data_IF_533340208736
#
_entry.id   IF_533340208736
#
_cell.length_a   1.000
_cell.length_b   1.000
_cell.length_c   1.000
_cell.angle_alpha   90.00
_cell.angle_beta   90.00
_cell.angle_gamma   90.00
#
_symmetry.space_group_name_H-M   'P 1'
#
loop_
_entity.id
_entity.type
_entity.pdbx_description
1 polymer ?
#
# COMPACT_ATOMS: atom_id res chain seq x y z
N UNK A 1 4.24 -25.65 -19.98
CA UNK A 1 4.60 -24.47 -20.93
C UNK A 1 3.72 -23.33 -19.51
N UNK A 2 4.40 -22.26 -20.02
CA UNK A 2 4.87 -21.06 -18.83
C UNK A 2 3.50 -20.25 -19.68
N UNK A 3 2.22 -20.17 -18.59
CA UNK A 3 0.78 -19.05 -19.24
C UNK A 3 0.85 -18.82 -17.72
N UNK A 4 0.39 -16.75 -18.20
CA UNK A 4 -0.25 -16.11 -17.26
C UNK A 4 -1.16 -16.58 -15.95
N UNK A 5 -0.32 -16.92 -14.78
CA UNK A 5 -1.19 -16.98 -13.43
C UNK A 5 -1.35 -15.91 -12.85
N UNK A 6 -2.56 -15.91 -11.79
CA UNK A 6 -3.23 -15.07 -10.67
C UNK A 6 -3.43 -15.93 -9.66
N UNK A 7 -3.14 -14.84 -8.65
CA UNK A 7 -4.04 -15.34 -7.06
C UNK A 7 -4.63 -14.05 -6.90
N UNK A 8 -6.24 -14.53 -6.03
CA UNK A 8 -7.02 -13.78 -5.47
C UNK A 8 -6.85 -13.96 -4.08
N UNK A 9 -7.04 -13.28 -3.13
CA UNK A 9 -7.54 -13.40 -1.59
C UNK A 9 -8.81 -12.24 -1.35
N UNK A 10 -9.72 -12.55 -0.53
CA UNK A 10 -10.55 -11.65 -0.01
C UNK A 10 -10.70 -12.20 1.38
N UNK A 11 -10.45 -10.74 2.74
CA UNK A 11 -10.17 -11.16 3.54
C UNK A 11 -11.36 -10.17 4.65
N UNK A 12 -12.34 -10.52 5.60
CA UNK A 12 -12.67 -9.42 6.40
C UNK A 12 -11.65 -8.86 7.50
N UNK A 13 -11.38 -7.79 7.18
CA UNK A 13 -10.13 -7.22 8.41
C UNK A 13 -10.28 -7.53 9.66
N UNK A 14 -11.86 -7.44 10.30
CA UNK A 14 -12.05 -7.74 11.47
C UNK A 14 -12.24 -9.26 12.33
N UNK A 15 -12.43 -9.78 11.57
CA UNK A 15 -12.06 -11.35 12.18
C UNK A 15 -11.43 -12.20 11.18
N UNK A 16 -9.97 -11.55 10.51
CA UNK A 16 -9.35 -12.29 9.56
C UNK A 16 -9.88 -13.55 8.82
N UNK A 17 -11.17 -13.62 8.73
CA UNK A 17 -11.71 -14.66 8.13
C UNK A 17 -11.59 -14.64 6.34
N UNK A 18 -10.90 -15.73 6.17
CA UNK A 18 -10.47 -15.30 4.65
C UNK A 18 -12.56 -15.37 3.57
N UNK A 19 -12.54 -14.81 2.95
CA UNK A 19 -13.94 -14.99 2.12
C UNK A 19 -13.75 -15.49 1.25
N UNK A 20 -12.85 -15.49 0.22
CA UNK A 20 -12.24 -15.39 -1.30
C UNK A 20 -11.14 -15.88 -1.36
N UNK A 21 -10.86 -17.18 -2.13
CA UNK A 21 -9.41 -17.30 -2.11
C UNK A 21 -8.86 -17.97 -3.42
N UNK A 22 -8.45 -17.68 -4.37
CA UNK A 22 -8.37 -18.15 -5.48
C UNK A 22 -6.49 -18.36 -5.79
N UNK A 23 -5.75 -19.56 -5.78
CA UNK A 23 -4.57 -20.28 -5.81
C UNK A 23 -3.96 -20.06 -7.60
N UNK A 24 -4.51 -20.20 -8.27
CA UNK A 24 -4.24 -20.00 -9.94
C UNK A 24 -5.33 -20.49 -10.56
N UNK A 25 -4.85 -20.41 -12.00
CA UNK A 25 -6.07 -20.11 -13.11
C UNK A 25 -6.83 -21.47 -13.46
N UNK A 26 -5.94 -22.86 -13.10
CA UNK A 26 -6.66 -23.98 -13.18
C UNK A 26 -6.29 -24.59 -12.07
N UNK A 27 -6.83 -25.37 -11.31
CA UNK A 27 -6.43 -25.88 -10.41
C UNK A 27 -6.04 -27.95 -11.54
N UNK A 28 -6.48 -28.41 -12.48
CA UNK A 28 -6.80 -29.38 -13.06
C UNK A 28 -5.35 -29.27 -13.70
N UNK A 29 -4.61 -28.30 -14.13
CA UNK A 29 -3.17 -28.18 -14.79
C UNK A 29 -2.18 -27.86 -13.86
N UNK A 30 -2.61 -27.34 -12.41
CA UNK A 30 -1.75 -27.00 -11.13
C UNK A 30 -2.18 -26.83 -9.77
N UNK A 31 -2.00 -28.00 -9.21
CA UNK A 31 -2.85 -28.06 -8.02
C UNK A 31 -1.72 -27.15 -7.12
N UNK A 32 -0.75 -26.09 -7.42
CA UNK A 32 0.14 -25.49 -6.82
C UNK A 32 -0.80 -24.08 -6.21
N UNK A 33 -1.11 -23.30 -4.63
CA UNK A 33 -1.71 -22.47 -4.48
C UNK A 33 -1.01 -21.08 -4.25
N UNK A 34 -1.32 -20.35 -5.33
CA UNK A 34 -0.44 -19.55 -5.57
C UNK A 34 -0.44 -18.40 -4.27
N UNK A 35 -1.62 -18.27 -3.81
CA UNK A 35 -1.83 -17.43 -2.78
C UNK A 35 -1.60 -17.68 -1.33
N UNK A 36 -0.96 -19.02 -1.09
CA UNK A 36 -0.30 -19.34 0.19
C UNK A 36 1.17 -19.98 0.23
N UNK A 37 1.47 -20.49 -1.17
CA UNK A 37 2.47 -21.63 -1.15
C UNK A 37 4.03 -20.82 -2.11
N UNK A 38 3.17 -19.78 -3.02
CA UNK A 38 4.14 -19.28 -3.74
C UNK A 38 5.07 -17.67 -2.88
N UNK A 39 6.32 -17.86 -3.23
CA UNK A 39 7.57 -16.88 -2.44
C UNK A 39 7.37 -15.81 -3.37
N UNK A 40 6.74 -14.34 -3.67
CA UNK A 40 6.58 -13.38 -4.42
C UNK A 40 7.01 -11.96 -4.11
N UNK A 41 7.50 -10.97 -5.02
CA UNK A 41 8.29 -9.52 -4.75
C UNK A 41 6.56 -8.24 -4.61
N UNK A 42 6.72 -8.25 -3.59
CA UNK A 42 5.05 -7.47 -3.54
C UNK A 42 5.67 -6.28 -3.92
N UNK A 43 6.98 -5.87 -4.65
CA UNK A 43 7.07 -4.83 -5.08
C UNK A 43 6.71 -3.55 -4.35
N UNK A 44 5.97 -2.60 -5.47
CA UNK A 44 5.29 -0.87 -4.91
C UNK A 44 4.02 -1.13 -3.92
N UNK A 45 3.64 -2.71 -3.59
CA UNK A 45 2.62 -2.80 -2.42
C UNK A 45 3.18 -2.94 -1.49
N UNK A 46 4.74 -2.61 -0.77
CA UNK A 46 5.33 -2.76 0.43
C UNK A 46 5.38 -1.79 0.89
N UNK A 47 5.48 -0.35 0.62
CA UNK A 47 5.37 0.86 0.88
C UNK A 47 4.91 1.53 1.83
N UNK A 48 3.15 0.88 1.80
CA UNK A 48 2.71 1.00 2.53
C UNK A 48 3.31 0.85 4.08
N UNK A 49 3.79 0.30 3.98
CA UNK A 49 4.46 -0.72 5.65
C UNK A 49 5.67 0.95 6.16
N UNK A 50 6.58 1.02 4.69
CA UNK A 50 7.79 1.70 5.10
C UNK A 50 7.02 3.29 5.24
N UNK A 51 6.07 3.73 5.02
CA UNK A 51 5.46 5.01 4.52
C UNK A 51 4.77 5.07 6.62
N UNK A 52 4.15 3.94 6.69
CA UNK A 52 3.39 4.00 8.36
C UNK A 52 4.16 3.67 9.52
N UNK A 53 5.42 3.23 8.68
CA UNK A 53 7.00 3.39 10.11
C UNK A 53 7.07 4.55 9.95
N UNK A 54 7.44 5.08 8.99
CA UNK A 54 7.61 7.09 8.99
C UNK A 54 6.57 7.70 9.87
N UNK A 55 5.39 7.77 9.74
CA UNK A 55 4.42 8.24 10.17
C UNK A 55 4.51 7.68 11.56
N UNK A 56 4.21 7.00 12.11
CA UNK A 56 4.32 6.11 13.21
C UNK A 56 6.34 7.03 13.96
N UNK A 57 7.17 6.81 13.47
CA UNK A 57 8.24 7.73 13.42
C UNK A 57 8.25 9.64 13.52
N UNK A 58 7.22 9.67 13.39
CA UNK A 58 6.62 11.54 13.72
C UNK A 58 6.65 12.10 11.99
N UNK A 59 7.02 11.57 11.28
CA UNK A 59 7.18 12.15 10.11
C UNK A 59 5.93 12.09 9.40
N UNK A 60 5.37 13.84 9.25
CA UNK A 60 4.00 14.34 8.70
C UNK A 60 3.74 13.27 7.21
N UNK A 61 2.54 13.41 6.32
CA UNK A 61 2.33 13.22 5.21
C UNK A 61 2.56 14.30 4.40
N UNK A 62 2.87 15.42 4.67
CA UNK A 62 3.49 16.58 4.00
C UNK A 62 5.09 17.01 4.51
N UNK A 63 5.94 16.13 4.54
CA UNK A 63 7.38 15.92 5.27
C UNK A 63 7.95 16.03 3.54
N UNK A 64 8.51 16.64 3.24
CA UNK A 64 9.64 16.88 1.99
C UNK A 64 10.35 16.27 2.00
N UNK A 65 10.43 15.35 0.76
CA UNK A 65 11.75 14.20 0.64
C UNK A 65 12.24 14.84 -1.18
N UNK A 66 13.46 14.37 -1.77
CA UNK A 66 13.76 14.31 -2.52
C UNK A 66 13.66 13.27 -3.76
N UNK A 67 12.66 13.62 -4.92
CA UNK A 67 13.11 12.53 -5.80
C UNK A 67 13.98 12.80 -6.62
N UNK A 68 15.18 12.75 -6.60
CA UNK A 68 16.15 12.90 -6.99
C UNK A 68 17.23 11.70 -7.30
N UNK A 69 18.52 11.46 -8.73
CA UNK A 69 19.09 10.00 -8.42
C UNK A 69 20.04 9.73 -6.98
N UNK A 70 20.34 8.46 -6.99
CA UNK A 70 20.54 7.98 -5.47
C UNK A 70 21.40 6.87 -5.96
N UNK A 71 22.55 6.78 -5.31
CA UNK A 71 23.61 5.66 -5.48
C UNK A 71 23.83 5.53 -3.93
N UNK A 72 23.54 4.22 -4.11
CA UNK A 72 23.42 3.14 -2.22
C UNK A 72 25.17 2.37 -2.76
N UNK A 73 25.80 2.26 -1.77
CA UNK A 73 26.95 1.24 -1.56
C UNK A 73 26.78 0.44 -1.32
N UNK A 74 26.85 -1.05 -1.88
CA UNK A 74 26.74 -2.17 -1.69
C UNK A 74 28.01 -2.75 -0.92
N UNK A 75 27.77 -3.42 0.19
CA UNK A 75 28.79 -4.19 0.90
C UNK A 75 29.62 -4.88 -0.16
N UNK A 76 28.71 -6.20 -0.54
CA UNK A 76 28.87 -7.07 -1.29
C UNK A 76 29.18 -7.19 -2.94
N UNK A 77 29.34 -6.13 -2.87
CA UNK A 77 29.56 -5.64 -4.38
C UNK A 77 30.31 -4.71 -4.85
N UNK A 78 31.38 -4.41 -6.23
CA UNK A 78 31.95 -3.22 -6.52
C UNK A 78 31.23 -2.46 -6.76
N UNK A 79 29.76 -2.60 -7.54
CA UNK A 79 28.75 -1.62 -8.54
C UNK A 79 28.27 -1.17 -7.01
N UNK A 80 27.87 0.49 -7.34
CA UNK A 80 26.72 0.62 -6.43
C UNK A 80 25.02 0.33 -6.91
N UNK A 81 24.29 0.31 -5.85
CA UNK A 81 22.81 -0.03 -6.92
C UNK A 81 22.48 1.91 -6.68
N UNK A 82 21.96 1.55 -7.72
CA UNK A 82 21.10 2.79 -8.91
C UNK A 82 20.17 2.42 -8.71
N UNK A 83 18.91 2.43 -7.82
CA UNK A 83 17.47 2.46 -8.28
C UNK A 83 17.18 3.38 -9.24
N UNK A 84 15.87 3.74 -9.87
CA UNK A 84 14.96 4.11 -10.64
C UNK A 84 13.94 4.23 -10.29
N UNK A 85 12.91 5.59 -10.69
CA UNK A 85 11.94 5.07 -10.75
C UNK A 85 11.19 4.71 -11.94
N UNK A 86 9.94 4.31 -11.89
CA UNK A 86 9.27 3.23 -12.92
C UNK A 86 8.83 4.09 -14.37
N UNK A 87 9.11 5.62 -14.47
CA UNK A 87 8.65 6.19 -15.34
C UNK A 87 10.03 6.79 -16.09
N UNK A 88 11.48 6.81 -15.40
CA UNK A 88 12.87 6.65 -15.59
C UNK A 88 12.98 8.35 -15.47
N UNK A 89 12.56 9.06 -14.10
CA UNK A 89 11.98 10.39 -14.61
C UNK A 89 12.20 10.81 -12.96
N UNK A 90 12.86 11.86 -12.66
CA UNK A 90 13.39 12.30 -11.08
C UNK A 90 12.24 13.86 -11.42
N UNK A 91 11.38 13.80 -10.31
CA UNK A 91 10.70 15.29 -9.59
C UNK A 91 11.16 16.41 -9.17
N UNK A 92 12.32 16.11 -8.34
CA UNK A 92 12.35 17.12 -6.93
C UNK A 92 12.22 16.90 -5.71
N UNK A 93 12.23 17.59 -4.99
CA UNK A 93 11.29 17.56 -3.61
C UNK A 93 9.98 17.27 -4.09
N UNK A 94 9.10 16.23 -2.90
CA UNK A 94 8.21 16.51 -3.31
C UNK A 94 7.65 15.66 -1.54
N UNK A 95 6.25 16.09 -1.40
CA UNK A 95 5.69 15.71 0.18
C UNK A 95 5.89 14.00 0.04
N UNK A 96 5.36 13.68 1.17
CA UNK A 96 5.27 12.22 1.30
C UNK A 96 4.40 11.43 0.87
N UNK A 97 3.13 12.41 1.11
CA UNK A 97 1.67 11.84 0.60
C UNK A 97 1.93 12.16 -1.11
N UNK A 98 2.30 12.83 -1.58
CA UNK A 98 2.81 13.14 -3.25
C UNK A 98 3.25 11.69 -3.73
N UNK A 99 4.61 11.59 -2.77
CA UNK A 99 5.38 10.10 -3.19
C UNK A 99 4.68 8.90 -2.87
N UNK A 100 3.97 8.25 -2.11
CA UNK A 100 3.23 7.53 -2.09
C UNK A 100 1.87 7.20 -3.05
N UNK A 101 1.21 8.26 -3.59
CA UNK A 101 0.02 8.44 -4.83
C UNK A 101 0.74 8.12 -5.81
N UNK A 102 2.11 8.97 -6.26
CA UNK A 102 2.71 8.14 -7.63
C UNK A 102 3.68 7.23 -7.31
N UNK A 103 3.81 6.99 -6.41
CA UNK A 103 4.63 5.28 -6.13
C UNK A 103 6.04 5.16 -6.28
N UNK A 104 6.71 6.56 -5.83
CA UNK A 104 7.83 7.15 -6.40
C UNK A 104 8.54 6.26 -5.38
N UNK A 105 10.08 5.52 -6.36
CA UNK A 105 10.98 4.28 -5.77
C UNK A 105 12.08 5.50 -4.59
N UNK A 106 12.56 6.44 -5.12
CA UNK A 106 13.64 7.41 -4.90
C UNK A 106 12.84 7.75 -3.14
N UNK A 107 11.56 8.01 -2.90
CA UNK A 107 10.99 8.79 -1.92
C UNK A 107 10.89 7.81 -0.97
N UNK A 108 10.06 6.60 -1.27
CA UNK A 108 10.52 5.28 -0.19
C UNK A 108 11.83 4.51 -0.05
N UNK A 109 12.64 4.56 -0.80
CA UNK A 109 14.26 4.41 -0.40
C UNK A 109 15.10 5.32 0.49
N UNK A 110 14.66 6.92 0.34
CA UNK A 110 15.23 7.85 0.92
C UNK A 110 14.46 7.64 2.32
N UNK A 111 12.81 7.87 2.66
CA UNK A 111 12.27 7.99 3.87
C UNK A 111 12.73 6.44 4.79
N UNK A 112 12.58 5.40 3.89
CA UNK A 112 12.77 3.90 4.82
C UNK A 112 14.50 4.20 5.63
N UNK A 113 15.57 4.76 4.35
CA UNK A 113 16.99 4.65 4.64
C UNK A 113 16.60 5.74 5.97
N UNK A 114 16.18 7.04 6.22
CA UNK A 114 15.94 7.72 7.34
C UNK A 114 15.55 7.23 8.75
N UNK A 115 14.58 6.05 8.41
CA UNK A 115 14.04 5.49 9.70
C UNK A 115 14.84 4.78 10.11
N UNK A 116 15.64 3.42 9.08
CA UNK A 116 16.66 2.51 9.15
C UNK A 116 15.65 1.33 9.03
N UNK A 117 16.05 0.33 8.11
CA UNK A 117 16.03 -0.68 7.28
C UNK A 117 15.29 -1.92 8.58
N UNK A 118 15.62 -2.04 9.72
CA UNK A 118 15.49 -2.77 10.92
C UNK A 118 13.80 -2.31 11.69
N UNK A 119 13.79 -0.86 11.57
CA UNK A 119 12.73 -0.56 12.11
C UNK A 119 11.42 -0.74 11.24
N UNK A 120 11.84 -0.64 9.68
CA UNK A 120 10.67 -1.28 8.74
C UNK A 120 10.97 -2.79 8.70
N UNK A 121 11.69 -3.79 9.22
CA UNK A 121 11.35 -4.56 9.04
C UNK A 121 10.24 -5.37 10.72
N UNK A 122 10.76 -4.45 11.37
CA UNK A 122 9.94 -5.02 12.98
C UNK A 122 8.14 -4.38 12.15
N UNK A 123 8.03 -3.73 11.90
CA UNK A 123 6.91 -2.80 11.48
C UNK A 123 6.31 -4.10 10.56
N UNK A 124 7.18 -4.29 9.02
CA UNK A 124 6.35 -5.62 8.70
C UNK A 124 6.35 -6.96 8.95
N UNK A 125 6.72 -7.16 10.28
CA UNK A 125 6.66 -8.47 10.98
C UNK A 125 5.20 -8.06 11.71
N UNK A 126 5.25 -6.87 12.37
CA UNK A 126 3.83 -6.47 12.99
C UNK A 126 2.92 -6.30 12.43
N UNK A 127 3.02 -5.74 10.72
CA UNK A 127 1.68 -6.66 10.11
C UNK A 127 1.48 -8.11 9.35
N UNK A 128 2.19 -8.59 10.07
CA UNK A 128 1.88 -10.06 9.78
C UNK A 128 2.72 -11.12 8.82
N UNK A 129 3.88 -10.18 8.06
CA UNK A 129 4.67 -10.63 6.82
C UNK A 129 5.71 -11.77 7.97
N UNK A 130 5.56 -13.02 7.79
CA UNK A 130 6.41 -14.15 8.16
C UNK A 130 7.74 -14.47 7.56
N UNK A 131 7.85 -14.11 6.41
CA UNK A 131 9.06 -14.31 5.39
C UNK A 131 10.13 -13.76 6.16
N UNK A 132 11.15 -13.87 5.95
CA UNK A 132 12.60 -13.23 6.00
C UNK A 132 12.60 -11.99 4.93
N UNK A 133 12.81 -10.66 5.78
CA UNK A 133 12.76 -9.44 5.45
C UNK A 133 14.44 -9.15 5.25
N UNK A 134 15.08 -9.24 4.65
CA UNK A 134 16.55 -8.97 5.00
C UNK A 134 16.91 -7.28 5.13
N UNK A 135 17.60 -6.47 5.87
CA UNK A 135 17.46 -5.43 6.10
C UNK A 135 18.40 -4.48 5.36
N UNK A 136 18.10 -4.38 3.68
CA UNK A 136 18.84 -4.22 2.58
C UNK A 136 17.91 -2.42 2.39
N UNK A 137 18.49 -1.54 1.76
CA UNK A 137 17.71 -0.35 1.29
C UNK A 137 16.44 -0.58 0.27
N UNK A 138 17.09 -2.01 -0.32
CA UNK A 138 16.11 -2.59 -1.60
C UNK A 138 14.95 -3.09 -1.13
N UNK A 139 14.31 -3.12 0.32
CA UNK A 139 13.11 -3.69 0.97
C UNK A 139 12.03 -2.36 0.50
N UNK A 140 12.51 -1.11 0.87
CA UNK A 140 11.73 0.06 0.40
C UNK A 140 10.72 -0.04 -0.68
N UNK A 141 11.35 -0.67 -1.40
CA UNK A 141 10.14 -1.05 -2.77
C UNK A 141 10.13 -2.67 -2.93
N UNK A 142 9.99 -3.25 -1.90
CA UNK A 142 9.40 -4.53 -1.89
C UNK A 142 10.06 -5.32 -2.61
N UNK A 143 11.34 -5.96 -2.47
CA UNK A 143 12.57 -6.79 -3.39
C UNK A 143 12.45 -7.72 -2.17
N UNK A 144 12.20 -7.83 -0.83
CA UNK A 144 11.86 -9.36 -0.31
C UNK A 144 10.62 -10.25 -0.76
N UNK A 145 10.77 -11.97 -1.12
CA UNK A 145 9.97 -12.44 -1.43
C UNK A 145 8.53 -12.74 -0.12
N UNK A 146 7.23 -12.69 -0.31
CA UNK A 146 6.25 -12.98 0.40
C UNK A 146 5.08 -13.62 0.40
N UNK A 147 4.79 -14.37 1.22
CA UNK A 147 2.98 -14.98 0.71
C UNK A 147 2.65 -14.13 0.26
N UNK A 148 1.65 -14.36 -1.12
CA UNK A 148 0.42 -13.18 -1.04
C UNK A 148 -0.74 -13.35 -0.52
N UNK A 149 -1.24 -13.98 0.49
CA UNK A 149 -2.09 -13.97 1.06
C UNK A 149 -1.45 -13.28 2.89
N UNK A 150 -0.19 -13.18 2.87
CA UNK A 150 0.25 -12.19 4.15
C UNK A 150 0.17 -10.80 3.85
N UNK A 151 0.88 -10.96 2.61
CA UNK A 151 0.97 -9.13 1.68
C UNK A 151 -0.34 -8.94 1.59
N UNK A 152 -1.60 -9.35 1.56
CA UNK A 152 -2.79 -9.01 1.33
C UNK A 152 -3.20 -8.69 2.57
N UNK A 153 -3.25 -9.64 3.20
CA UNK A 153 -4.06 -9.33 4.94
C UNK A 153 -3.30 -8.36 6.07
N UNK A 154 -1.90 -8.24 5.18
CA UNK A 154 -1.28 -7.06 6.18
C UNK A 154 -1.89 -5.85 5.73
N UNK A 155 -2.85 -5.20 4.69
CA UNK A 155 -3.80 -4.04 4.50
C UNK A 155 -4.85 -4.51 5.20
N UNK A 156 -5.30 -5.60 6.03
CA UNK A 156 -6.12 -5.21 7.42
C UNK A 156 -5.82 -4.32 8.31
N UNK A 157 -4.63 -3.98 8.53
CA UNK A 157 -4.08 -3.16 9.63
C UNK A 157 -4.67 -1.25 9.43
N UNK A 158 -4.85 -1.58 8.11
CA UNK A 158 -5.63 -0.36 7.23
C UNK A 158 -6.85 0.02 7.72
N UNK A 159 -7.64 -0.89 7.19
CA UNK A 159 -8.91 -1.10 7.14
C UNK A 159 -9.29 -1.24 8.87
N UNK A 160 -8.48 -1.77 9.68
CA UNK A 160 -9.24 -1.82 11.02
C UNK A 160 -8.35 -1.24 12.01
N UNK A 161 -8.12 0.42 11.24
CA UNK A 161 -7.78 0.96 11.71
C UNK A 161 -6.50 0.86 13.12
N UNK A 162 -5.75 0.11 12.91
CA UNK A 162 -4.28 0.05 13.31
C UNK A 162 -4.16 -1.20 13.93
N UNK A 163 -5.55 -2.17 13.86
CA UNK A 163 -5.30 -3.48 14.65
C UNK A 163 -5.25 -4.81 13.40
N UNK A 164 -4.64 -5.79 13.65
CA UNK A 164 -4.46 -6.85 13.02
C UNK A 164 -4.94 -7.75 13.72
N UNK A 165 -5.63 -8.40 12.79
CA UNK A 165 -6.03 -10.15 13.40
C UNK A 165 -5.75 -10.80 12.27
N UNK A 166 -5.17 -11.75 13.23
CA UNK A 166 -4.39 -13.72 12.40
C UNK A 166 -5.40 -13.92 11.03
N UNK A 167 -5.20 -14.30 10.05
CA UNK A 167 -6.14 -14.54 8.90
C UNK A 167 -6.26 -15.93 9.12
N UNK A 168 -7.74 -16.24 9.01
CA UNK A 168 -7.59 -17.65 9.24
C UNK A 168 -8.92 -18.05 7.94
N UNK A 169 -8.99 -19.28 7.71
CA UNK A 169 -10.07 -20.05 6.56
C UNK A 169 -11.17 -20.67 7.56
N UNK A 170 -11.14 -21.31 8.61
CA UNK A 170 -11.93 -21.51 9.22
C UNK A 170 -12.00 -21.39 10.43
N UNK A 171 -13.51 -20.64 10.28
CA UNK A 171 -13.29 -19.84 11.56
C UNK A 171 -15.04 -20.34 12.56
N UNK A 172 -14.97 -21.05 12.77
CA UNK A 172 -15.75 -22.07 13.72
C UNK A 172 -16.32 -23.48 12.93
N UNK A 173 -16.07 -24.90 13.56
CA UNK A 173 -16.80 -26.16 13.07
C UNK A 173 -17.39 -26.31 14.50
N UNK A 174 -18.81 -26.66 13.92
CA UNK A 174 -19.74 -27.57 14.97
C UNK A 174 -19.96 -29.11 14.66
N UNK A 175 -20.35 -29.93 15.40
CA UNK A 175 -21.04 -31.13 15.40
C UNK A 175 -22.17 -31.56 15.01
N UNK A 176 -22.56 -32.74 14.51
CA UNK A 176 -23.51 -32.89 13.65
C UNK A 176 -24.91 -32.17 14.82
N UNK A 177 -24.91 -31.87 16.14
CA UNK A 177 -26.10 -31.77 17.13
C UNK A 177 -26.02 -29.82 17.29
N UNK A 178 -25.38 -29.29 16.58
CA UNK A 178 -25.32 -27.58 16.01
C UNK A 178 -24.07 -27.32 17.84
N UNK A 179 -23.46 -28.21 18.52
CA UNK A 179 -22.25 -27.74 19.12
C UNK A 179 -21.27 -27.27 18.94
N UNK A 180 -20.95 -26.16 18.93
CA UNK A 180 -19.34 -25.47 18.56
C UNK A 180 -18.43 -26.51 18.90
N UNK A 181 -17.46 -27.18 18.38
CA UNK A 181 -15.94 -27.74 18.79
C UNK A 181 -14.80 -27.32 18.43
N UNK A 182 -15.15 -26.25 17.61
CA UNK A 182 -13.69 -25.45 17.07
C UNK A 182 -14.27 -23.75 16.85
N UNK A 183 -13.79 -22.77 17.41
CA UNK A 183 -14.03 -20.92 17.07
C UNK A 183 -12.30 -20.66 17.19
N UNK A 184 -12.38 -20.09 16.13
CA UNK A 184 -10.99 -19.27 15.75
C UNK A 184 -11.30 -18.35 16.97
N UNK A 185 -10.28 -18.33 17.89
CA UNK A 185 -9.88 -17.21 18.57
C UNK A 185 -8.79 -16.15 17.44
N UNK A 186 -9.89 -14.74 17.40
CA UNK A 186 -8.67 -13.86 16.94
C UNK A 186 -8.40 -12.85 17.89
N UNK A 187 -6.93 -13.23 18.19
CA UNK A 187 -6.30 -12.39 18.68
C UNK A 187 -5.92 -11.03 18.17
N UNK A 188 -5.91 -10.03 18.83
CA UNK A 188 -5.90 -8.46 17.84
C UNK A 188 -4.52 -8.32 18.65
N UNK A 189 -4.12 -7.72 17.39
CA UNK A 189 -2.74 -6.87 17.95
C UNK A 189 -2.56 -5.54 16.78
N UNK A 190 -2.45 -4.63 18.19
CA UNK A 190 -2.84 -3.56 17.86
C UNK A 190 -1.09 -2.85 17.41
N UNK A 191 -0.98 -2.66 15.71
CA UNK A 191 0.38 -2.33 15.12
C UNK A 191 0.35 -1.02 14.56
N UNK A 192 -0.34 0.04 14.87
CA UNK A 192 -0.82 1.12 14.77
C UNK A 192 -1.54 1.95 15.56
N UNK A 193 -1.58 3.19 16.38
CA UNK A 193 -2.37 3.92 16.47
C UNK A 193 -3.55 4.20 15.52
N UNK A 194 -4.88 4.24 15.86
CA UNK A 194 -6.06 4.89 15.16
C UNK A 194 -5.39 6.08 14.07
N UNK A 195 -4.58 7.13 15.12
CA UNK A 195 -4.43 8.45 14.15
C UNK A 195 -3.50 8.06 13.01
N UNK A 196 -2.02 6.61 13.39
CA UNK A 196 -1.43 7.01 12.42
C UNK A 196 -2.08 6.02 11.39
N UNK A 197 -2.78 5.12 11.42
CA UNK A 197 -3.82 4.04 10.76
C UNK A 197 -4.42 4.84 9.67
N UNK A 198 -5.32 5.65 10.15
CA UNK A 198 -6.36 6.90 9.70
C UNK A 198 -5.27 7.85 8.82
N UNK A 199 -4.21 8.69 9.04
CA UNK A 199 -3.65 9.45 8.26
C UNK A 199 -2.99 8.38 6.68
N UNK A 200 -2.54 6.92 7.21
CA UNK A 200 -2.01 6.01 6.06
C UNK A 200 -3.59 5.45 5.21
N UNK A 201 -4.62 5.52 5.74
CA UNK A 201 -5.82 5.32 4.98
C UNK A 201 -6.15 6.57 4.24
N UNK A 202 -5.70 7.57 4.38
CA UNK A 202 -5.77 9.15 3.75
C UNK A 202 -5.08 9.28 2.45
N UNK A 203 -3.80 8.73 3.03
CA UNK A 203 -2.98 8.97 1.94
C UNK A 203 -3.19 8.03 0.90
N UNK A 204 -3.56 6.87 1.15
CA UNK A 204 -4.20 5.29 0.11
C UNK A 204 -5.21 5.72 -0.70
N UNK A 205 -6.29 6.55 0.55
CA UNK A 205 -7.68 6.83 -0.59
C UNK A 205 -6.99 8.02 -2.06
N UNK A 206 -5.97 8.87 -2.08
CA UNK A 206 -5.16 9.45 -2.55
C UNK A 206 -4.34 8.23 -3.85
N UNK A 207 -3.66 7.84 -3.61
CA UNK A 207 -3.67 6.63 -4.78
C UNK A 207 -4.69 5.65 -5.30
N UNK A 208 -6.09 5.70 -4.83
CA UNK A 208 -6.92 5.73 -5.66
C UNK A 208 -7.74 7.22 -6.46
N UNK A 209 -7.75 8.55 -5.80
CA UNK A 209 -8.48 9.54 -6.36
C UNK A 209 -7.25 9.77 -7.35
N UNK A 210 -6.31 10.28 -7.22
CA UNK A 210 -5.51 11.03 -8.33
C UNK A 210 -4.10 10.19 -8.59
N UNK A 211 -3.80 9.28 -7.54
CA UNK A 211 -2.19 8.82 -7.85
C UNK A 211 -2.38 7.38 -8.88
N UNK A 212 -1.69 6.53 -9.24
CA UNK A 212 -1.34 5.10 -9.71
C UNK A 212 -2.52 4.15 -9.95
N UNK A 213 -3.31 4.16 -9.47
CA UNK A 213 -4.95 3.54 -9.59
C UNK A 213 -6.23 4.85 -9.83
N UNK A 214 -5.84 5.76 -10.36
CA UNK A 214 -6.84 6.61 -10.55
C UNK A 214 -7.69 6.36 -11.82
N UNK A 215 -7.25 5.76 -12.60
CA UNK A 215 -7.61 5.29 -14.33
C UNK A 215 -8.21 4.25 -14.16
N UNK A 216 -8.33 3.02 -12.90
CA UNK A 216 -8.47 2.11 -13.12
C UNK A 216 -9.44 1.17 -11.99
N UNK A 217 -9.40 2.32 -10.84
CA UNK A 217 -10.23 2.03 -9.22
C UNK A 217 -11.37 3.70 -9.14
N UNK A 218 -10.46 4.63 -9.38
CA UNK A 218 -11.13 6.23 -8.87
C UNK A 218 -12.48 6.33 -10.04
N UNK A 219 -12.40 5.97 -11.27
CA UNK A 219 -13.53 6.44 -12.15
C UNK A 219 -14.12 5.40 -11.75
N UNK A 220 -14.36 3.68 -11.42
CA UNK A 220 -15.35 3.19 -11.50
C UNK A 220 -15.47 2.89 -10.27
N UNK A 221 -15.01 2.98 -9.00
CA UNK A 221 -15.48 2.42 -7.65
C UNK A 221 -15.38 3.55 -6.62
N UNK A 222 -16.27 4.07 -6.28
CA UNK A 222 -17.21 5.45 -5.73
C UNK A 222 -17.11 5.20 -4.13
N UNK A 223 -17.36 4.20 -3.72
CA UNK A 223 -17.25 3.69 -1.97
C UNK A 223 -15.65 4.28 -1.74
N UNK A 224 -15.58 4.61 -0.38
CA UNK A 224 -14.60 4.86 0.42
C UNK A 224 -13.79 3.79 0.51
N UNK A 225 -12.82 3.87 -0.11
CA UNK A 225 -11.68 2.84 -0.60
C UNK A 225 -10.04 3.65 -0.53
N UNK A 226 -9.07 2.65 0.10
CA UNK A 226 -7.46 2.82 0.63
C UNK A 226 -7.15 1.67 -0.91
N UNK A 227 -6.12 2.32 -1.26
CA UNK A 227 -5.15 1.14 -1.93
C UNK A 227 -3.68 1.44 -2.54
N UNK A 228 -3.14 0.37 -3.37
CA UNK A 228 -2.01 0.50 -3.75
C UNK A 228 -1.70 -0.50 -4.86
N UNK A 229 -1.31 -0.07 -6.02
CA UNK A 229 -0.58 -0.59 -7.08
C UNK A 229 1.09 -1.59 -7.03
N UNK A 230 1.17 -2.36 -6.82
CA UNK A 230 2.74 -2.97 -7.08
C UNK A 230 3.00 -3.60 -8.80
N UNK A 231 4.40 -3.35 -8.90
CA UNK A 231 4.86 -4.00 -10.00
C UNK A 231 6.23 -3.83 -9.72
N UNK A 232 7.00 -5.29 -9.83
CA UNK A 232 8.30 -5.60 -9.80
C UNK A 232 9.36 -5.05 -11.00
N UNK A 233 10.67 -4.23 -10.98
CA UNK A 233 11.24 -3.80 -11.61
C UNK A 233 11.35 -4.49 -13.31
N UNK A 234 10.94 -5.59 -12.95
CA UNK A 234 10.98 -6.16 -14.65
C UNK A 234 9.59 -6.41 -15.08
N UNK A 235 8.55 -5.98 -14.73
CA UNK A 235 7.03 -6.45 -14.83
C UNK A 235 6.75 -7.73 -14.60
N UNK A 236 7.69 -8.61 -13.87
CA UNK A 236 7.22 -9.88 -13.50
C UNK A 236 6.25 -10.22 -12.80
N UNK A 237 5.80 -9.41 -11.53
CA UNK A 237 4.95 -9.47 -10.91
C UNK A 237 4.04 -8.22 -10.77
N UNK A 238 2.76 -8.47 -11.21
CA UNK A 238 2.02 -7.24 -10.75
C UNK A 238 0.89 -7.25 -9.75
N UNK A 239 0.80 -6.29 -8.96
CA UNK A 239 -0.23 -6.19 -7.75
C UNK A 239 -1.09 -5.44 -7.89
N UNK A 240 -2.47 -5.34 -7.56
CA UNK A 240 -3.52 -4.26 -6.56
C UNK A 240 -3.91 -5.21 -5.50
N UNK A 241 -3.34 -4.16 -4.16
CA UNK A 241 -4.42 -4.60 -3.05
C UNK A 241 -4.91 -3.03 -2.28
N UNK A 242 -6.13 -3.43 -2.42
CA UNK A 242 -7.29 -2.28 -1.87
C UNK A 242 -8.63 -2.67 -0.99
N UNK A 243 -8.76 -2.14 -0.16
CA UNK A 243 -9.86 -2.48 0.85
C UNK A 243 -11.03 -1.46 1.41
N UNK A 244 -11.75 -1.84 1.99
CA UNK A 244 -12.47 -1.14 2.48
C UNK A 244 -12.45 -1.17 3.73
N UNK A 245 -13.94 -0.13 4.55
CA UNK A 245 -14.16 -0.55 6.14
C UNK A 245 -14.24 -1.90 6.65
N UNK A 246 -14.72 -2.78 5.50
CA UNK A 246 -14.97 -4.05 6.11
C UNK A 246 -14.60 -5.00 5.09
N UNK A 247 -13.97 -4.60 4.10
CA UNK A 247 -13.41 -6.08 3.13
C UNK A 247 -11.83 -5.43 2.61
N UNK A 248 -10.75 -6.48 2.83
CA UNK A 248 -9.83 -6.36 1.81
C UNK A 248 -9.79 -7.38 0.82
N UNK A 249 -9.12 -6.95 -0.28
CA UNK A 249 -8.85 -8.04 -1.05
C UNK A 249 -7.76 -7.70 -1.86
N UNK A 250 -7.05 -8.48 -2.59
CA UNK A 250 -5.63 -8.50 -3.51
C UNK A 250 -5.86 -9.28 -4.80
N UNK A 251 -4.94 -8.82 -5.61
CA UNK A 251 -4.89 -9.36 -6.87
C UNK A 251 -3.33 -9.10 -7.16
N UNK A 252 -2.78 -10.55 -7.30
CA UNK A 252 -1.59 -10.83 -7.64
C UNK A 252 -1.80 -11.40 -9.29
N UNK A 253 -0.83 -11.09 -10.06
CA UNK A 253 -0.39 -11.82 -11.77
C UNK A 253 0.75 -12.01 -12.01
N UNK A 254 1.49 -12.77 -12.50
CA UNK A 254 2.66 -13.24 -12.82
C UNK A 254 2.75 -14.82 -13.57
N UNK A 255 4.05 -15.34 -13.70
CA UNK A 255 4.67 -16.18 -14.11
C UNK A 255 4.62 -17.46 -13.40
N UNK A 256 5.18 -18.58 -12.88
CA UNK A 256 5.61 -19.27 -12.17
C UNK A 256 6.54 -19.09 -11.98
N UNK A 257 7.62 -19.76 -13.18
CA UNK A 257 8.83 -18.96 -13.02
C UNK A 257 9.05 -17.42 -13.53
N UNK A 258 9.32 -16.92 -12.49
CA UNK A 258 9.40 -14.86 -12.75
C UNK A 258 10.03 -14.67 -13.97
N UNK A 259 9.55 -14.23 -14.90
CA UNK A 259 9.26 -13.38 -16.24
C UNK A 259 8.68 -12.47 -16.39
N UNK A 260 9.43 -11.75 -16.99
CA UNK A 260 8.31 -10.34 -18.00
C UNK A 260 7.05 -10.42 -18.30
N UNK A 261 6.08 -10.26 -17.90
CA UNK A 261 4.80 -10.20 -18.24
C UNK A 261 4.32 -9.74 -19.90
N UNK A 262 4.48 -8.32 -19.86
CA UNK A 262 4.86 -7.43 -21.50
C UNK A 262 5.26 -5.90 -21.06
N UNK A 263 5.69 -5.69 -22.43
CA UNK A 263 6.50 -4.43 -21.95
C UNK A 263 5.80 -3.62 -21.98
N UNK A 264 5.61 -2.25 -20.34
CA UNK A 264 4.49 -1.81 -19.78
C UNK A 264 3.70 -2.43 -18.95
N UNK A 265 4.28 -3.64 -18.50
CA UNK A 265 3.14 -4.13 -17.22
C UNK A 265 3.25 -3.54 -16.21
N UNK A 266 2.02 -3.17 -15.84
CA UNK A 266 1.57 -2.01 -14.36
C UNK A 266 0.38 -3.25 -13.61
N UNK A 267 0.57 -3.09 -12.39
CA UNK A 267 -0.64 -3.22 -11.35
C UNK A 267 -2.12 -2.58 -11.35
N UNK A 268 -1.76 -1.26 -11.89
CA UNK A 268 -2.94 -0.54 -12.07
C UNK A 268 -3.87 -0.34 -13.48
N UNK A 269 -3.15 -1.18 -14.25
CA UNK A 269 -3.32 -1.77 -15.70
C UNK A 269 -3.89 -3.58 -15.72
N UNK A 270 -3.21 -3.83 -15.17
CA UNK A 270 -3.37 -5.42 -15.12
C UNK A 270 -4.64 -5.82 -13.60
N UNK A 271 -3.76 -5.93 -12.96
CA UNK A 271 -4.19 -6.07 -11.38
C UNK A 271 -5.76 -5.41 -10.83
N UNK A 272 -5.14 -3.76 -11.38
CA UNK A 272 -6.26 -3.22 -10.32
C UNK A 272 -7.89 -3.18 -10.85
N UNK A 273 -8.22 -3.54 -12.36
CA UNK A 273 -9.66 -3.88 -13.00
C UNK A 273 -10.03 -5.13 -12.15
N UNK A 274 -9.57 -6.26 -12.21
CA UNK A 274 -10.01 -7.36 -11.93
C UNK A 274 -10.22 -7.17 -9.99
N UNK A 275 -9.67 -5.93 -9.72
CA UNK A 275 -10.13 -5.88 -8.27
C UNK A 275 -12.03 -5.14 -8.01
N UNK A 276 -11.57 -4.46 -9.10
CA UNK A 276 -12.75 -3.45 -9.43
C UNK A 276 -13.90 -3.83 -9.18
N UNK A 277 -13.85 -4.65 -10.24
CA UNK A 277 -14.79 -6.03 -10.53
C UNK A 277 -15.65 -6.39 -9.76
N UNK A 278 -14.53 -7.19 -8.89
CA UNK A 278 -15.01 -7.97 -7.55
C UNK A 278 -15.92 -7.07 -6.80
N UNK A 279 -15.31 -5.94 -6.45
CA UNK A 279 -15.33 -5.17 -5.53
C UNK A 279 -17.18 -4.15 -5.65
N UNK A 280 -17.17 -3.86 -6.78
CA UNK A 280 -18.88 -3.17 -7.16
C UNK A 280 -19.42 -4.58 -7.03
N UNK A 281 -19.64 -6.13 -7.84
CA UNK A 281 -20.00 -6.69 -7.42
C UNK A 281 -20.59 -7.00 -6.45
N UNK A 282 -19.39 -7.22 -5.13
CA UNK A 282 -19.63 -7.50 -4.01
C UNK A 282 -20.62 -6.34 -3.38
N UNK A 283 -20.56 -5.09 -3.78
CA UNK A 283 -21.04 -3.62 -3.16
C UNK A 283 -22.60 -3.73 -4.04
N UNK A 284 -22.90 -4.41 -4.95
CA UNK A 284 -24.22 -4.58 -5.74
C UNK A 284 -25.17 -5.35 -4.36
N UNK A 285 -24.64 -6.05 -3.68
CA UNK A 285 -25.47 -7.50 -3.17
C UNK A 285 -25.48 -7.19 -1.47
N UNK A 286 -24.30 -6.35 -1.25
CA UNK A 286 -24.15 -5.75 0.48
C UNK A 286 -23.95 -4.31 0.21
N UNK A 287 -24.89 -3.74 1.53
CA UNK A 287 -24.90 -2.86 2.17
C UNK A 287 -23.29 -1.71 1.83
N UNK A 288 -23.06 -0.96 1.28
CA UNK A 288 -21.97 0.22 1.66
C UNK A 288 -21.25 0.27 2.80
N UNK A 289 -19.54 0.28 3.16
CA UNK A 289 -19.35 0.41 4.67
C UNK A 289 -19.53 2.21 4.28
N UNK A 290 -19.23 2.39 5.59
CA UNK A 290 -19.15 4.31 6.02
C UNK A 290 -17.49 3.97 5.56
N UNK A 291 -17.57 5.38 5.33
CA UNK A 291 -15.88 5.82 5.65
C UNK A 291 -15.68 5.83 6.92
N UNK A 292 -14.26 6.13 6.95
CA UNK A 292 -13.35 5.92 8.06
C UNK A 292 -13.43 6.90 9.06
N UNK A 293 -14.12 7.46 10.23
CA UNK A 293 -14.11 8.45 11.06
C UNK A 293 -13.11 9.28 11.18
N UNK A 294 -12.47 10.65 11.35
CA UNK A 294 -11.27 11.10 11.67
C UNK A 294 -11.15 11.15 12.90
N UNK A 295 -10.28 10.58 13.55
CA UNK A 295 -9.98 10.46 14.76
C UNK A 295 -9.63 11.92 15.00
N UNK A 296 -10.53 12.41 16.47
CA UNK A 296 -10.45 14.15 16.70
C UNK A 296 -9.10 14.25 17.32
N UNK A 297 -8.43 13.12 17.79
CA UNK A 297 -6.86 14.05 18.16
C UNK A 297 -5.95 14.49 17.17
N UNK A 298 -6.52 14.02 15.69
CA UNK A 298 -5.63 14.43 14.74
C UNK A 298 -6.00 16.06 14.45
N UNK A 299 -5.06 16.98 14.38
CA UNK A 299 -5.26 18.45 14.08
C UNK A 299 -5.21 18.52 12.38
N UNK A 300 -5.17 19.61 11.89
CA UNK A 300 -5.80 19.85 10.55
C UNK A 300 -4.92 21.74 10.06
N UNK A 301 -4.24 21.09 8.99
CA UNK A 301 -3.48 22.39 8.61
C UNK A 301 -3.67 22.60 7.26
N UNK A 302 -3.94 24.03 6.37
CA UNK A 302 -3.77 24.28 5.04
C UNK A 302 -2.54 24.46 4.66
N UNK A 303 -2.07 23.74 3.75
CA UNK A 303 -0.51 23.09 3.69
C UNK A 303 -0.41 23.75 1.62
N UNK A 304 0.66 23.84 1.66
CA UNK A 304 1.18 24.02 -0.05
C UNK A 304 1.74 22.71 -0.24
N UNK A 305 1.15 21.99 -1.42
CA UNK A 305 1.28 20.92 -2.05
C UNK A 305 3.09 20.84 -2.64
N UNK A 306 3.31 21.93 -2.83
CA UNK A 306 4.73 21.65 -3.51
C UNK A 306 5.89 21.78 -2.39
N UNK A 307 5.52 22.25 -1.39
CA UNK A 307 6.79 22.95 -0.53
C UNK A 307 6.40 21.86 1.06
N UNK A 308 5.04 21.08 1.33
CA UNK A 308 4.43 20.91 3.12
C UNK A 308 4.40 21.89 4.12
N UNK A 309 4.59 23.14 3.56
CA UNK A 309 4.96 24.08 4.35
C UNK A 309 3.05 24.45 4.73
N UNK A 310 3.29 25.58 5.67
CA UNK A 310 1.79 26.50 5.74
C UNK A 310 1.67 27.16 4.50
N UNK A 311 0.60 27.16 3.97
CA UNK A 311 -0.02 28.18 2.79
C UNK A 311 -0.07 29.00 3.65
N UNK A 312 0.65 30.47 3.29
CA UNK A 312 -0.03 31.88 3.34
C UNK A 312 0.05 32.36 1.89
N UNK A 313 -0.12 33.70 2.14
CA UNK A 313 -0.60 34.61 1.00
C UNK A 313 0.20 35.05 -0.48
N UNK A 314 1.32 34.09 0.05
CA UNK A 314 3.04 34.64 -0.78
C UNK A 314 2.78 33.26 -2.24
N UNK A 315 1.76 32.16 -1.32
CA UNK A 315 1.94 31.01 -2.24
C UNK A 315 0.66 31.05 -2.93
N UNK A 316 1.16 30.23 -4.34
CA UNK A 316 -0.32 29.75 -4.91
C UNK A 316 -1.55 29.45 -4.72
N UNK A 317 -3.04 29.74 -4.68
CA UNK A 317 -3.44 29.39 -4.37
C UNK A 317 -4.25 27.94 -4.79
N UNK A 318 -3.66 27.61 -5.66
CA UNK A 318 -3.99 26.14 -6.63
C UNK A 318 -3.00 25.37 -6.19
N UNK A 319 -1.94 25.38 -5.07
CA UNK A 319 -1.39 24.45 -4.30
C UNK A 319 -2.13 24.16 -2.99
N UNK A 320 -2.24 25.33 -2.86
CA UNK A 320 -3.42 24.67 -1.32
C UNK A 320 -4.36 23.81 -1.13
N UNK A 321 -3.44 23.01 0.09
CA UNK A 321 -5.11 21.52 0.24
C UNK A 321 -4.99 21.40 2.14
N UNK A 322 -5.74 20.61 2.15
CA UNK A 322 -6.12 20.52 3.61
C UNK A 322 -4.73 19.18 3.62
N UNK A 323 -4.23 19.08 5.24
CA UNK A 323 -3.85 18.28 5.52
C UNK A 323 -3.73 17.92 6.86
N UNK A 324 -3.74 16.66 7.47
CA UNK A 324 -3.68 16.12 8.47
C UNK A 324 -2.11 15.74 9.27
N UNK A 325 -2.39 15.79 10.82
CA UNK A 325 -1.01 15.87 11.85
C UNK A 325 -1.45 14.93 12.94
N UNK A 326 -0.51 14.07 13.21
CA UNK A 326 -0.21 14.20 14.50
C UNK A 326 0.07 15.12 15.52
N UNK A 327 -0.99 15.34 16.57
CA UNK A 327 -0.30 16.88 17.30
C UNK A 327 1.23 16.90 17.63
N UNK A 328 1.59 17.99 17.17
CA UNK A 328 3.23 18.43 17.09
C UNK A 328 3.59 18.32 16.10
N UNK A 329 3.61 17.61 14.94
CA UNK A 329 4.23 17.33 13.39
C UNK A 329 3.64 18.27 12.82
N UNK A 330 2.52 18.91 13.09
CA UNK A 330 2.44 19.99 12.21
C UNK A 330 3.77 20.99 11.72
N UNK A 331 3.66 21.71 10.23
CA UNK A 331 4.72 22.54 9.92
C UNK A 331 4.20 23.89 10.52
N UNK A 332 5.38 24.58 10.98
CA UNK A 332 5.44 26.13 11.68
C UNK A 332 5.73 27.14 10.88
N UNK A 333 6.66 26.76 9.70
CA UNK A 333 6.76 27.78 8.50
C UNK A 333 5.51 28.24 7.67
N UNK A 334 5.70 29.23 7.10
CA UNK A 334 4.57 29.24 5.92
C UNK A 334 5.47 29.56 4.39
N UNK A 335 5.16 28.56 3.51
CA UNK A 335 6.22 28.38 2.49
C UNK A 335 6.31 29.50 1.88
N UNK A 336 7.49 29.91 1.22
CA UNK A 336 8.08 30.65 0.43
C UNK A 336 7.85 31.18 -0.38
N UNK A 337 7.91 32.18 -1.12
CA UNK A 337 6.99 33.24 -2.16
C UNK A 337 7.29 32.34 -3.69
N UNK A 338 6.54 31.86 -4.56
CA UNK A 338 6.62 31.72 -5.55
C UNK A 338 5.92 31.79 -6.68
N UNK A 339 6.78 32.03 -8.24
CA UNK A 339 5.43 31.85 -9.03
C UNK A 339 4.79 30.78 -9.14
N UNK A 340 3.28 31.00 -9.47
CA UNK A 340 2.34 30.00 -10.28
C UNK A 340 2.94 29.22 -10.92
N UNK A 341 2.64 27.69 -11.05
CA UNK A 341 3.36 27.11 -11.67
C UNK A 341 2.72 26.95 -13.14
N UNK A 342 3.32 27.14 -14.44
CA UNK A 342 2.28 27.17 -15.61
C UNK A 342 1.27 25.88 -15.95
N UNK A 343 0.44 26.15 -16.37
CA UNK A 343 -0.78 25.49 -16.38
C UNK A 343 0.13 23.95 -17.12
N UNK A 344 -0.59 23.32 -16.52
CA UNK A 344 -0.63 22.03 -17.03
C UNK A 344 -1.07 21.75 -18.13
N UNK A 345 -0.72 21.49 -19.44
CA UNK A 345 -1.05 21.20 -20.78
C UNK A 345 -2.12 20.28 -20.61
N UNK A 346 -3.29 20.44 -21.07
CA UNK A 346 -4.33 19.22 -21.23
C UNK A 346 -4.29 18.16 -21.67
#
# INVERSE_FOLDING_TARGET
SAYLQGAFVAVDPRSGAVRALVGGRDFGDSQFDRATQALRQPGSTFKPIVYATAIQSGRPPSYLIDDSPLIVPQLDSTKPWQPQNYDLKFLGPMTMRRGLEDSRNMIAIRLGMEIGEQSVVAMAAGFGITTPVPPYPSIHIGSADVYPIEMISAYSVFANLGWRVPTTPIVRVEDEKGATIYSAESERVQVLSREEAWLMVDMMKGVIRRGTAAGSVGQYFHIPAGGKTGTTNDGGDVWFIGYTADLVAGVWIGFDPPQQIMSNAQGGRLAAPAWTTFMREIYERKPTPPDWPRPPALTSRVVDDVTGLLHGPQCPQEDAYTEYYLPGTEPTRECPRRAAAPPKKP
#
